data_IF_955223115026
#
_entry.id   IF_955223115026
#
_cell.length_a   1.000
_cell.length_b   1.000
_cell.length_c   1.000
_cell.angle_alpha   90.00
_cell.angle_beta   90.00
_cell.angle_gamma   90.00
#
_symmetry.space_group_name_H-M   'P 1'
#
loop_
_entity.id
_entity.type
_entity.pdbx_description
1 polymer ?
#
# COMPACT_ATOMS: atom_id res chain seq x y z
N UNK A 1 1.35 13.05 -25.94
CA UNK A 1 0.71 12.69 -24.50
C UNK A 1 1.10 11.68 -23.90
N UNK A 2 2.09 11.74 -22.93
CA UNK A 2 2.86 10.55 -22.37
C UNK A 2 2.29 10.32 -21.16
N UNK A 3 0.95 10.42 -20.90
CA UNK A 3 0.57 10.00 -19.34
C UNK A 3 0.28 8.60 -19.42
N UNK A 4 0.68 8.24 -17.96
CA UNK A 4 0.62 6.76 -17.23
C UNK A 4 0.70 6.99 -15.61
N UNK A 5 0.57 6.06 -15.24
CA UNK A 5 0.58 5.84 -13.63
C UNK A 5 1.64 5.37 -13.28
N UNK A 6 2.44 6.02 -12.57
CA UNK A 6 4.30 5.81 -12.12
C UNK A 6 4.29 4.25 -10.76
N UNK A 7 3.90 4.51 -10.43
CA UNK A 7 3.19 3.17 -9.96
C UNK A 7 1.84 2.73 -9.38
N UNK A 8 1.73 1.88 -9.10
CA UNK A 8 -0.12 0.82 -8.56
C UNK A 8 -0.02 0.44 -7.32
N UNK A 9 -1.04 0.32 -6.38
CA UNK A 9 -1.38 -0.53 -5.49
C UNK A 9 -2.73 -1.42 -5.81
N UNK A 10 -2.84 -2.84 -5.98
CA UNK A 10 -3.50 -3.63 -6.40
C UNK A 10 -3.43 -4.87 -6.03
N UNK A 11 -4.78 -5.45 -5.41
CA UNK A 11 -4.80 -6.82 -5.54
C UNK A 11 -4.48 -7.50 -6.57
N UNK A 12 -4.04 -9.41 -6.24
CA UNK A 12 -3.58 -9.84 -7.09
C UNK A 12 -4.84 -10.76 -7.48
N UNK A 13 -6.03 -10.70 -6.60
CA UNK A 13 -6.98 -11.57 -6.46
C UNK A 13 -8.36 -10.96 -6.12
N UNK A 14 -9.53 -11.45 -6.34
CA UNK A 14 -10.72 -10.73 -5.49
C UNK A 14 -10.59 -10.67 -3.98
N UNK A 15 -10.47 -9.54 -3.16
CA UNK A 15 -10.66 -9.48 -1.97
C UNK A 15 -12.00 -8.81 -1.57
N UNK A 16 -12.47 -9.10 -0.62
CA UNK A 16 -13.95 -8.64 -0.04
C UNK A 16 -13.76 -6.58 0.56
N UNK A 17 -14.34 -5.94 0.22
CA UNK A 17 -14.09 -4.74 0.47
C UNK A 17 -13.56 -4.10 2.06
N UNK A 18 -14.19 -5.01 2.77
CA UNK A 18 -14.39 -4.91 4.15
C UNK A 18 -12.53 -5.15 4.53
N UNK A 19 -11.72 -5.84 4.27
CA UNK A 19 -10.41 -6.39 4.27
C UNK A 19 -9.67 -4.82 3.65
N UNK A 20 -9.97 -4.25 2.27
CA UNK A 20 -9.29 -3.62 1.44
C UNK A 20 -9.04 -2.08 1.46
N UNK A 21 -10.62 -1.69 2.50
CA UNK A 21 -10.58 -0.74 3.30
C UNK A 21 -9.56 -0.43 4.21
N UNK A 22 -9.21 -0.78 5.40
CA UNK A 22 -8.82 -0.75 6.63
C UNK A 22 -7.31 -0.95 6.43
N UNK A 23 -6.56 -2.05 4.92
CA UNK A 23 -5.58 -1.71 4.69
C UNK A 23 -4.98 -0.24 3.91
N UNK A 24 -5.78 0.09 3.21
CA UNK A 24 -5.97 1.27 2.18
C UNK A 24 -6.13 2.76 3.64
N UNK A 25 -6.25 2.54 4.67
CA UNK A 25 -6.07 3.80 5.50
C UNK A 25 -4.88 3.19 6.28
N UNK A 26 -4.54 1.97 6.73
CA UNK A 26 -3.08 2.22 6.86
C UNK A 26 -1.57 2.08 6.34
N UNK A 27 -1.95 1.79 4.89
CA UNK A 27 -1.09 2.61 3.69
C UNK A 27 -1.35 3.92 3.96
N UNK A 28 -2.31 4.80 3.39
CA UNK A 28 -2.34 6.17 3.53
C UNK A 28 -1.36 6.56 4.72
N UNK A 29 -2.14 6.49 5.81
CA UNK A 29 -0.99 6.87 7.63
C UNK A 29 0.49 6.69 7.00
N UNK A 30 0.86 5.80 6.31
CA UNK A 30 2.54 5.68 6.42
C UNK A 30 3.01 6.61 5.35
N UNK A 31 2.12 6.44 4.63
CA UNK A 31 2.41 7.43 2.76
C UNK A 31 2.61 8.93 3.30
N UNK A 32 2.03 9.15 4.21
CA UNK A 32 2.05 10.77 4.44
C UNK A 32 2.35 10.72 5.72
N UNK A 33 3.41 9.87 6.61
CA UNK A 33 4.66 10.21 7.22
C UNK A 33 5.74 10.05 6.89
N UNK A 34 6.13 11.82 7.29
CA UNK A 34 7.31 12.20 6.95
C UNK A 34 8.94 11.75 7.18
N UNK A 35 8.69 10.27 7.94
CA UNK A 35 9.61 9.24 8.26
C UNK A 35 9.74 8.15 7.02
N UNK A 36 8.61 8.04 6.43
CA UNK A 36 8.56 6.70 5.12
C UNK A 36 8.98 8.00 4.05
N UNK A 37 9.66 7.25 3.18
CA UNK A 37 10.46 8.45 2.29
C UNK A 37 9.72 7.65 0.59
N UNK A 38 9.49 6.27 0.80
CA UNK A 38 9.22 5.30 -0.40
C UNK A 38 7.77 5.11 -0.18
N UNK A 39 7.43 4.49 -1.54
CA UNK A 39 5.98 3.70 -1.69
C UNK A 39 6.32 2.62 -1.52
N UNK A 40 7.39 1.67 -1.15
CA UNK A 40 7.44 0.37 -1.38
C UNK A 40 7.57 0.32 0.65
N UNK A 41 8.12 1.23 1.01
CA UNK A 41 8.30 1.33 3.05
C UNK A 41 6.70 1.50 3.15
N UNK A 42 6.35 2.75 2.52
CA UNK A 42 4.85 2.72 3.24
C UNK A 42 3.76 1.63 3.05
N UNK A 43 4.09 0.62 2.26
CA UNK A 43 3.61 -0.72 2.20
C UNK A 43 3.83 -1.40 2.81
N UNK A 44 4.82 -1.61 3.01
CA UNK A 44 5.60 -2.93 4.13
C UNK A 44 5.28 -2.60 5.29
N UNK A 45 5.17 -1.05 6.08
CA UNK A 45 4.96 -0.93 7.26
C UNK A 45 3.27 -1.05 7.61
N UNK A 46 2.36 -0.50 6.40
CA UNK A 46 1.00 -1.10 6.32
C UNK A 46 0.93 -2.16 6.51
N UNK A 47 1.72 -3.31 6.12
CA UNK A 47 1.49 -4.73 5.85
C UNK A 47 1.67 -5.21 7.69
N UNK A 48 3.09 -4.56 7.71
CA UNK A 48 3.31 -5.21 9.36
C UNK A 48 2.19 -4.56 10.64
N UNK A 49 1.82 -3.46 10.13
CA UNK A 49 0.81 -3.33 11.25
C UNK A 49 -0.78 -4.03 11.04
N UNK A 50 -1.01 -4.02 10.04
CA UNK A 50 -1.87 -5.06 9.41
C UNK A 50 -1.61 -6.54 9.93
N UNK A 51 -0.68 -6.73 10.27
CA UNK A 51 -0.22 -8.47 10.66
C UNK A 51 -0.87 -8.86 12.18
N UNK A 52 -1.10 -7.57 12.82
CA UNK A 52 -1.74 -7.58 14.18
C UNK A 52 -3.25 -7.99 13.99
N UNK A 53 -3.88 -7.63 13.42
CA UNK A 53 -5.29 -8.20 12.41
C UNK A 53 -5.59 -9.39 11.96
N UNK A 54 -6.46 -10.78 12.23
CA UNK A 54 -6.62 -11.32 11.69
C UNK A 54 -7.12 -11.51 10.20
N UNK A 55 -7.99 -10.58 10.53
CA UNK A 55 -9.05 -10.01 9.40
C UNK A 55 -8.69 -9.17 8.35
N UNK A 56 -7.32 -9.06 8.02
CA UNK A 56 -6.26 -8.18 7.36
C UNK A 56 -5.43 -8.97 6.73
N UNK A 57 -5.30 -10.91 6.73
CA UNK A 57 -4.28 -11.60 6.56
C UNK A 57 -3.93 -11.85 4.82
N UNK A 58 -5.85 -12.44 4.10
CA UNK A 58 -5.81 -12.26 2.90
C UNK A 58 -5.47 -11.04 2.08
N UNK A 59 -5.49 -9.42 2.74
CA UNK A 59 -4.88 -8.48 2.02
C UNK A 59 -3.77 -8.21 2.10
N UNK A 60 -2.95 -8.68 3.03
CA UNK A 60 -1.61 -8.78 3.03
C UNK A 60 -1.13 -9.41 2.09
N UNK A 61 -1.49 -11.34 1.74
CA UNK A 61 -1.13 -11.93 1.28
C UNK A 61 -1.21 -11.42 -0.74
N UNK A 62 -2.14 -10.60 -1.22
CA UNK A 62 -2.95 -10.16 -2.34
C UNK A 62 -2.42 -8.87 -2.79
N UNK A 63 -2.73 -7.60 -1.76
CA UNK A 63 -2.30 -6.38 -2.00
C UNK A 63 -0.47 -6.63 -2.67
N UNK A 64 -0.27 -5.99 -3.81
CA UNK A 64 1.04 -5.99 -3.94
C UNK A 64 1.57 -4.51 -4.89
N UNK A 65 2.18 -3.82 -4.83
CA UNK A 65 3.18 -2.91 -5.32
C UNK A 65 3.32 -3.17 -7.03
N UNK A 66 3.12 -2.64 -7.97
CA UNK A 66 3.45 -2.24 -9.66
C UNK A 66 3.68 -0.96 -9.49
N UNK A 67 4.96 -1.55 -10.08
CA UNK A 67 5.80 0.05 -9.97
C UNK A 67 7.41 -0.29 -9.65
N UNK A 68 8.11 0.98 -9.21
CA UNK A 68 9.27 1.03 -8.26
C UNK A 68 9.03 0.56 -6.80
N UNK A 69 9.26 0.05 -6.65
CA UNK A 69 9.39 0.44 -4.52
C UNK A 69 10.21 1.36 -4.03
N UNK A 70 11.36 1.69 -4.81
CA UNK A 70 12.39 3.28 -4.13
C UNK A 70 11.49 4.37 -4.74
N UNK A 71 10.46 4.48 -5.46
CA UNK A 71 9.49 5.49 -5.59
C UNK A 71 9.43 6.28 -4.67
N UNK A 72 9.92 7.58 -4.92
CA UNK A 72 10.03 8.86 -4.00
C UNK A 72 8.86 9.42 -4.51
N UNK A 73 7.96 10.04 -3.63
CA UNK A 73 6.70 10.44 -3.87
C UNK A 73 7.33 12.18 -3.61
N UNK A 74 7.25 13.23 -4.37
CA UNK A 74 7.37 14.37 -3.76
C UNK A 74 6.13 14.73 -3.36
N UNK A 75 6.55 15.23 -2.22
CA UNK A 75 5.26 15.91 -1.59
C UNK A 75 5.28 17.05 -1.33
N UNK A 76 3.87 18.08 -1.86
CA UNK A 76 4.52 19.67 -1.72
C UNK A 76 4.30 20.41 -0.34
#
# INVERSE_FOLDING_TARGET
ESGGIVAAIAPSSRLPLPSLTPMSELFYAELLDDNVTTVGEALLNAQTAAASDPSLQDAILTVNLLGDPALQLQRP
#
